data_IF_242967040599
#
_entry.id   IF_242967040599
#
_cell.length_a   1.000
_cell.length_b   1.000
_cell.length_c   1.000
_cell.angle_alpha   90.00
_cell.angle_beta   90.00
_cell.angle_gamma   90.00
#
_symmetry.space_group_name_H-M   'P 1'
#
loop_
_entity.id
_entity.type
_entity.pdbx_description
1 polymer ?
#
# COMPACT_ATOMS: atom_id res chain seq x y z
N UNK A 1 1.91 55.23 -40.75
CA UNK A 1 2.85 54.18 -40.05
C UNK A 1 2.67 53.74 -38.89
N UNK A 2 1.59 52.48 -39.09
CA UNK A 2 1.03 51.88 -37.79
C UNK A 2 2.21 50.43 -38.24
N UNK A 3 2.93 50.16 -36.72
CA UNK A 3 3.71 49.38 -36.45
C UNK A 3 3.12 47.98 -36.03
N UNK A 4 3.30 47.08 -37.07
CA UNK A 4 2.72 45.69 -36.61
C UNK A 4 3.67 45.19 -35.43
N UNK A 5 3.07 44.96 -34.53
CA UNK A 5 3.98 43.94 -33.50
C UNK A 5 3.87 42.50 -33.85
N UNK A 6 5.67 42.08 -33.81
CA UNK A 6 6.05 41.22 -34.43
C UNK A 6 5.73 40.53 -32.78
N UNK A 7 5.42 39.12 -33.15
CA UNK A 7 5.19 37.76 -32.42
C UNK A 7 6.48 37.60 -31.68
N UNK A 8 6.36 37.66 -30.43
CA UNK A 8 6.90 37.12 -29.21
C UNK A 8 7.60 35.65 -29.35
N UNK A 9 8.55 34.92 -30.08
CA UNK A 9 9.18 33.91 -30.54
C UNK A 9 9.71 32.68 -29.53
N UNK A 10 9.16 33.07 -28.16
CA UNK A 10 9.50 32.39 -26.86
C UNK A 10 8.02 31.72 -26.39
N UNK A 11 7.51 31.09 -26.64
CA UNK A 11 6.52 29.79 -26.31
C UNK A 11 7.47 28.95 -26.97
N UNK A 12 8.79 27.92 -27.17
CA UNK A 12 8.90 26.54 -27.11
C UNK A 12 7.86 25.91 -26.01
N UNK A 13 6.80 25.54 -26.61
CA UNK A 13 6.25 24.19 -26.36
C UNK A 13 7.09 23.06 -25.51
N UNK A 14 7.68 23.37 -24.27
CA UNK A 14 8.35 22.08 -23.96
C UNK A 14 7.58 21.22 -23.52
N UNK A 15 7.55 20.30 -24.26
CA UNK A 15 6.69 19.17 -24.62
C UNK A 15 7.23 18.40 -23.10
N UNK A 16 6.05 18.34 -22.04
CA UNK A 16 6.13 17.88 -21.21
C UNK A 16 6.20 16.05 -21.40
N UNK A 17 6.94 15.42 -20.94
CA UNK A 17 7.31 13.89 -20.71
C UNK A 17 6.25 13.50 -20.04
N UNK A 18 6.18 12.11 -21.35
CA UNK A 18 4.93 11.54 -20.95
C UNK A 18 5.33 10.64 -19.43
N UNK A 19 4.91 10.18 -18.14
CA UNK A 19 5.33 9.50 -17.17
C UNK A 19 4.03 8.21 -17.09
N UNK A 20 4.79 6.95 -17.10
CA UNK A 20 3.98 6.15 -16.63
C UNK A 20 4.45 5.25 -15.54
N UNK A 21 3.30 4.43 -15.02
CA UNK A 21 4.07 3.74 -13.19
C UNK A 21 3.32 2.20 -13.59
N UNK A 22 4.04 1.73 -14.08
CA UNK A 22 3.96 0.30 -13.81
C UNK A 22 3.38 -0.17 -12.59
N UNK A 23 1.66 -0.50 -12.71
CA UNK A 23 0.93 -1.48 -11.48
C UNK A 23 1.79 -3.04 -11.56
N UNK A 24 1.40 -3.53 -10.49
CA UNK A 24 1.79 -4.62 -10.14
C UNK A 24 1.72 -5.35 -8.10
N UNK A 25 1.40 -6.46 -8.29
CA UNK A 25 1.44 -7.17 -6.73
C UNK A 25 0.09 -7.26 -6.42
N UNK A 26 0.01 -7.40 -5.35
CA UNK A 26 -1.20 -7.62 -4.65
C UNK A 26 -1.62 -6.40 -4.28
N UNK A 27 -3.32 -6.17 -3.63
CA UNK A 27 -3.85 -4.49 -3.01
C UNK A 27 -2.75 -3.69 -2.54
N UNK A 28 -2.47 -3.85 -1.46
CA UNK A 28 -1.54 -2.76 -0.41
C UNK A 28 -0.62 -2.47 -1.39
N UNK A 29 0.31 -3.12 -2.67
CA UNK A 29 1.35 -2.63 -3.51
C UNK A 29 0.88 -2.01 -4.03
N UNK A 30 -0.35 -2.43 -5.18
CA UNK A 30 -1.42 -1.83 -5.65
C UNK A 30 -1.39 -0.19 -5.37
N UNK A 31 -1.81 0.07 -4.14
CA UNK A 31 -2.56 1.08 -3.08
C UNK A 31 -1.15 2.38 -3.33
N UNK A 32 0.01 1.80 -2.75
CA UNK A 32 1.20 2.54 -2.56
C UNK A 32 1.52 2.75 -4.18
N UNK A 33 1.54 2.00 -5.35
CA UNK A 33 1.47 2.46 -6.67
C UNK A 33 0.85 4.17 -7.33
N UNK A 34 -0.43 3.59 -6.82
CA UNK A 34 -1.51 4.47 -6.73
C UNK A 34 -1.53 5.46 -6.22
N UNK A 35 -1.12 5.64 -4.61
CA UNK A 35 -0.53 6.58 -4.15
C UNK A 35 0.46 7.55 -4.50
N UNK A 36 1.15 7.06 -5.27
CA UNK A 36 2.15 7.70 -6.01
C UNK A 36 1.63 8.30 -7.63
N UNK A 37 1.13 7.70 -8.12
CA UNK A 37 0.86 8.05 -9.47
C UNK A 37 -0.54 9.28 -8.91
N UNK A 38 -1.38 9.43 -7.64
CA UNK A 38 -2.45 10.45 -7.95
C UNK A 38 -1.33 11.61 -7.28
N UNK A 39 -0.24 11.45 -6.58
CA UNK A 39 0.71 12.83 -6.46
C UNK A 39 1.67 13.04 -7.35
N UNK A 40 2.26 12.46 -8.45
CA UNK A 40 2.39 12.50 -9.52
C UNK A 40 1.75 13.14 -10.62
N UNK A 41 0.51 12.56 -10.80
CA UNK A 41 -0.31 13.27 -11.63
C UNK A 41 -0.69 14.49 -11.38
N UNK A 42 -1.12 15.20 -10.00
CA UNK A 42 -0.74 16.30 -9.58
C UNK A 42 0.09 17.15 -10.35
N UNK A 43 1.32 17.06 -10.24
CA UNK A 43 2.78 17.84 -10.35
C UNK A 43 2.64 17.64 -11.77
N UNK A 44 2.20 16.78 -12.52
CA UNK A 44 2.54 16.14 -14.29
C UNK A 44 1.56 15.85 -14.87
N UNK A 45 0.55 16.48 -14.94
CA UNK A 45 -1.06 15.50 -15.81
C UNK A 45 -0.90 14.63 -16.66
N UNK A 46 0.26 14.62 -17.53
CA UNK A 46 0.63 13.66 -18.72
C UNK A 46 1.13 12.14 -17.56
N UNK A 47 0.51 11.96 -16.75
CA UNK A 47 1.20 10.72 -15.76
C UNK A 47 -0.12 9.86 -16.03
N UNK A 48 0.56 8.49 -16.50
CA UNK A 48 -0.56 7.16 -16.49
C UNK A 48 -0.40 5.92 -15.61
N UNK A 49 -1.28 5.00 -15.42
CA UNK A 49 -0.92 3.61 -15.01
C UNK A 49 -0.68 3.00 -15.99
N UNK A 50 0.36 1.92 -15.76
CA UNK A 50 -0.14 0.95 -17.32
C UNK A 50 0.06 -0.22 -16.47
N UNK A 51 -1.61 -0.81 -16.77
CA UNK A 51 -1.67 -2.14 -16.20
C UNK A 51 -1.52 -3.21 -17.31
N UNK A 52 -0.70 -3.11 -18.17
CA UNK A 52 -0.17 -4.45 -19.34
C UNK A 52 -0.17 -5.77 -18.99
N UNK A 53 0.81 -5.30 -17.55
CA UNK A 53 1.18 -6.62 -16.99
C UNK A 53 0.29 -7.04 -16.23
N UNK A 54 -1.01 -6.72 -15.48
CA UNK A 54 -2.10 -6.72 -15.01
C UNK A 54 -2.81 -7.99 -15.67
N UNK A 55 -3.59 -7.23 -17.06
CA UNK A 55 -4.12 -8.25 -17.79
C UNK A 55 -3.91 -9.98 -17.59
N UNK A 56 -2.83 -10.49 -17.17
CA UNK A 56 -1.79 -11.95 -17.35
C UNK A 56 -1.82 -12.42 -15.84
N UNK A 57 -2.23 -10.95 -14.80
CA UNK A 57 -1.69 -11.45 -13.59
C UNK A 57 -2.83 -12.09 -12.32
N UNK A 58 -2.76 -13.74 -12.27
CA UNK A 58 -3.95 -14.34 -12.25
C UNK A 58 -3.40 -14.32 -10.47
N UNK A 59 -2.13 -13.90 -10.05
CA UNK A 59 -1.93 -13.69 -8.28
C UNK A 59 -2.60 -12.75 -7.52
N UNK A 60 -3.26 -12.79 -6.49
CA UNK A 60 -3.78 -11.91 -5.48
C UNK A 60 -4.97 -11.13 -6.15
N UNK A 61 -5.75 -12.24 -7.18
CA UNK A 61 -6.58 -11.51 -7.71
C UNK A 61 -7.37 -10.92 -9.04
N UNK A 62 -5.89 -10.57 -9.25
CA UNK A 62 -5.98 -9.32 -10.31
C UNK A 62 -5.62 -8.04 -9.85
N UNK A 63 -6.49 -7.37 -10.75
CA UNK A 63 -6.45 -5.73 -10.28
C UNK A 63 -7.36 -5.38 -9.90
N UNK A 64 -7.20 -4.66 -8.29
CA UNK A 64 -8.35 -4.46 -7.60
C UNK A 64 -8.69 -3.16 -7.49
N UNK A 65 -7.91 -2.04 -8.01
CA UNK A 65 -8.54 -0.89 -6.86
C UNK A 65 -9.72 -0.28 -7.19
N UNK A 66 -10.20 -0.72 -8.52
CA UNK A 66 -11.63 -0.12 -9.09
C UNK A 66 -12.41 -0.83 -8.66
N UNK A 67 -12.93 -1.54 -7.97
CA UNK A 67 -13.21 -2.78 -7.26
C UNK A 67 -13.80 -2.53 -5.61
N UNK A 68 -12.46 -2.23 -5.22
CA UNK A 68 -12.16 -2.13 -3.82
C UNK A 68 -12.82 -0.30 -3.18
N UNK A 69 -12.34 0.48 -4.44
CA UNK A 69 -12.21 2.02 -3.96
C UNK A 69 -13.02 2.68 -5.19
N UNK A 70 -14.11 3.48 -5.27
CA UNK A 70 -14.94 3.93 -6.39
C UNK A 70 -13.67 5.47 -6.97
N UNK A 71 -12.75 4.32 -7.44
CA UNK A 71 -11.90 5.32 -8.53
C UNK A 71 -12.05 5.71 -9.55
N UNK A 72 -12.08 6.63 -10.46
CA UNK A 72 -11.83 6.93 -12.15
C UNK A 72 -11.14 6.51 -12.83
N UNK A 73 -11.45 5.46 -13.70
CA UNK A 73 -10.62 4.66 -15.24
C UNK A 73 -9.33 5.99 -15.54
N UNK A 74 -8.27 5.93 -14.54
CA UNK A 74 -7.24 6.70 -15.68
C UNK A 74 -6.10 5.40 -16.26
N UNK A 75 -6.34 4.61 -16.32
CA UNK A 75 -5.25 3.44 -16.53
C UNK A 75 -5.24 3.37 -18.06
N UNK A 76 -4.01 3.09 -18.44
CA UNK A 76 -3.61 2.63 -19.82
C UNK A 76 -2.83 1.26 -19.90
N UNK A 77 -3.78 0.96 -21.32
CA UNK A 77 -2.47 -0.44 -21.47
C UNK A 77 -1.89 -0.59 -22.81
N UNK A 78 -0.41 -0.74 -22.00
CA UNK A 78 0.64 -0.49 -23.46
C UNK A 78 0.55 -1.60 -24.43
N UNK A 79 0.25 -1.71 -25.51
CA UNK A 79 0.69 -2.96 -26.44
C UNK A 79 1.58 -3.66 -26.34
N UNK A 80 2.14 -4.78 -25.88
CA UNK A 80 3.24 -5.42 -25.74
C UNK A 80 4.01 -5.20 -26.99
N UNK A 81 3.93 -5.11 -28.11
CA UNK A 81 4.84 -4.70 -28.97
C UNK A 81 5.65 -3.38 -28.88
N UNK A 82 4.95 -2.19 -28.46
CA UNK A 82 5.46 -0.96 -27.98
C UNK A 82 6.01 -0.61 -27.01
N UNK A 83 6.09 -1.63 -26.04
CA UNK A 83 6.82 -2.06 -24.92
C UNK A 83 8.20 -2.38 -25.52
N UNK A 84 8.46 -3.25 -26.28
CA UNK A 84 9.46 -3.42 -27.08
C UNK A 84 9.76 -2.57 -27.90
N UNK A 85 9.29 -1.67 -28.73
CA UNK A 85 9.98 -0.29 -29.49
C UNK A 85 10.65 0.22 -28.40
N UNK A 86 9.53 0.75 -26.90
CA UNK A 86 9.85 2.15 -26.28
C UNK A 86 10.86 1.05 -25.57
N UNK A 87 11.50 0.13 -25.11
CA UNK A 87 12.84 0.00 -24.35
C UNK A 87 13.88 0.31 -25.94
N UNK A 88 13.63 0.59 -27.16
CA UNK A 88 14.98 0.91 -27.61
C UNK A 88 15.09 2.24 -27.89
N UNK A 89 13.97 3.11 -28.00
CA UNK A 89 14.34 4.41 -28.75
C UNK A 89 14.45 5.82 -27.96
N UNK A 90 13.80 5.99 -26.89
CA UNK A 90 13.54 6.88 -26.19
C UNK A 90 13.04 7.23 -24.60
N UNK A 91 13.45 5.83 -23.65
CA UNK A 91 12.49 5.91 -22.92
C UNK A 91 14.07 6.02 -21.70
N UNK A 92 13.26 5.80 -20.25
CA UNK A 92 14.03 6.28 -19.16
C UNK A 92 13.41 5.20 -18.20
N UNK A 93 13.85 4.16 -17.85
CA UNK A 93 13.11 3.30 -16.23
C UNK A 93 13.72 3.71 -15.69
N UNK A 94 13.49 4.06 -14.66
CA UNK A 94 13.32 4.56 -12.91
C UNK A 94 13.17 3.57 -12.51
N UNK A 95 14.44 2.59 -11.61
CA UNK A 95 13.80 1.71 -10.58
C UNK A 95 13.79 2.45 -9.31
N UNK A 96 13.04 1.56 -8.84
CA UNK A 96 12.81 1.71 -7.21
C UNK A 96 13.85 0.82 -6.44
N UNK A 97 15.35 2.36 -6.16
CA UNK A 97 16.19 1.16 -5.80
C UNK A 97 16.65 1.88 -4.36
N UNK A 98 17.06 0.91 -3.27
CA UNK A 98 17.99 1.18 -2.07
C UNK A 98 17.13 3.24 -0.94
N UNK A 99 17.17 3.81 -2.06
CA UNK A 99 16.01 4.84 -0.85
C UNK A 99 15.09 4.94 -1.03
N UNK A 100 14.15 4.09 -0.55
CA UNK A 100 12.61 4.40 -0.22
C UNK A 100 12.04 5.52 0.12
N UNK A 101 11.19 6.26 -0.65
CA UNK A 101 10.54 7.44 -0.09
C UNK A 101 11.29 8.70 -0.27
N UNK A 102 12.31 8.19 -1.50
CA UNK A 102 13.29 9.62 -2.13
C UNK A 102 12.64 10.17 -3.44
N UNK A 103 11.58 11.60 -3.53
CA UNK A 103 11.28 11.80 -4.70
C UNK A 103 12.57 12.64 -5.57
N UNK A 104 13.38 12.46 -5.43
CA UNK A 104 15.09 13.11 -6.37
C UNK A 104 14.64 12.32 -7.41
N UNK A 105 14.80 10.96 -7.30
CA UNK A 105 14.08 10.59 -9.01
C UNK A 105 13.20 10.98 -9.97
N UNK A 106 12.17 11.10 -9.26
CA UNK A 106 11.09 11.33 -10.38
C UNK A 106 11.25 13.08 -10.61
N UNK A 107 11.75 14.13 -9.79
CA UNK A 107 11.93 15.67 -9.73
C UNK A 107 13.24 15.79 -11.19
N UNK A 108 14.17 14.57 -10.88
CA UNK A 108 15.53 14.98 -12.00
C UNK A 108 14.91 14.50 -13.74
N UNK A 109 14.02 13.49 -14.01
CA UNK A 109 13.59 13.02 -15.01
C UNK A 109 12.91 13.96 -16.11
N UNK A 110 13.43 15.22 -16.43
CA UNK A 110 12.49 16.34 -16.98
C UNK A 110 12.95 16.23 -18.41
N UNK A 111 14.18 15.79 -18.56
CA UNK A 111 14.68 15.92 -19.99
C UNK A 111 14.32 14.74 -21.44
N UNK A 112 13.23 13.70 -20.87
CA UNK A 112 13.32 12.34 -21.59
C UNK A 112 12.05 12.54 -21.81
N UNK A 113 11.12 12.35 -23.53
CA UNK A 113 9.97 12.36 -23.76
C UNK A 113 9.05 11.65 -22.99
N UNK A 114 9.85 10.12 -22.51
CA UNK A 114 8.61 9.04 -22.13
C UNK A 114 9.81 9.00 -20.60
N UNK A 115 9.02 8.49 -19.37
CA UNK A 115 9.66 7.99 -18.05
C UNK A 115 8.61 6.85 -17.93
N UNK A 116 9.66 5.89 -17.17
CA UNK A 116 8.68 4.31 -16.98
C UNK A 116 9.48 4.12 -15.54
N UNK A 117 8.52 4.10 -14.69
CA UNK A 117 8.88 4.23 -13.09
C UNK A 117 8.13 2.39 -12.65
N UNK A 118 8.97 1.65 -11.85
CA UNK A 118 8.84 0.38 -11.80
C UNK A 118 9.73 0.39 -10.35
N UNK A 119 8.39 -0.27 -9.48
CA UNK A 119 8.68 -0.17 -8.11
C UNK A 119 7.47 -0.40 -7.34
N UNK A 120 7.61 -0.67 -5.66
CA UNK A 120 6.91 -0.91 -5.07
C UNK A 120 5.97 0.23 -4.70
N UNK A 121 7.07 1.45 -4.34
CA UNK A 121 7.46 2.59 -3.76
C UNK A 121 6.61 2.95 -2.24
N UNK A 122 6.72 2.03 -1.74
CA UNK A 122 6.15 1.29 0.20
C UNK A 122 6.90 2.32 0.91
N UNK A 123 6.35 3.74 0.69
CA UNK A 123 6.54 4.56 1.79
C UNK A 123 5.40 5.53 1.62
N UNK A 124 5.05 6.66 3.04
CA UNK A 124 4.29 7.55 2.91
C UNK A 124 5.05 8.91 2.56
N UNK A 125 6.16 8.82 2.37
CA UNK A 125 6.77 9.90 2.08
C UNK A 125 6.88 9.78 0.33
N UNK A 126 6.48 9.38 -0.02
CA UNK A 126 5.88 9.54 -1.59
C UNK A 126 4.92 10.45 -1.95
N UNK A 127 4.05 10.84 -0.56
CA UNK A 127 2.67 11.36 -0.60
C UNK A 127 2.47 11.86 0.47
N UNK A 128 3.49 12.48 1.09
CA UNK A 128 3.67 12.98 2.69
C UNK A 128 2.52 14.13 3.02
N UNK A 129 2.96 14.91 1.46
CA UNK A 129 2.18 16.30 1.50
C UNK A 129 0.64 16.39 1.03
N UNK A 130 0.14 14.94 0.75
CA UNK A 130 -0.68 14.34 -0.11
C UNK A 130 -1.85 13.39 0.44
N UNK A 131 -1.77 13.73 1.71
CA UNK A 131 -2.57 12.19 2.80
C UNK A 131 -3.77 12.55 2.80
N UNK A 132 -4.15 13.67 2.94
CA UNK A 132 -6.11 13.76 2.70
C UNK A 132 -6.45 13.09 1.72
N UNK A 133 -5.91 13.71 0.39
CA UNK A 133 -6.49 13.21 -0.95
C UNK A 133 -6.23 11.50 -1.41
N UNK A 134 -5.33 10.80 -0.07
CA UNK A 134 -5.29 9.73 -0.83
C UNK A 134 -6.32 8.76 0.00
N UNK A 135 -6.67 9.65 1.59
CA UNK A 135 -7.50 8.81 2.32
C UNK A 135 -8.96 9.35 1.70
N UNK A 136 -9.09 10.36 0.99
CA UNK A 136 -10.08 10.39 0.06
C UNK A 136 -10.30 9.57 -1.25
N UNK A 137 -9.14 9.37 -1.60
CA UNK A 137 -9.46 8.18 -2.83
C UNK A 137 -9.65 6.70 -2.53
N UNK A 138 -8.87 6.46 -1.18
CA UNK A 138 -8.92 4.89 -0.68
C UNK A 138 -10.18 4.93 0.14
N UNK A 139 -11.22 5.58 -0.34
CA UNK A 139 -12.62 5.28 0.71
C UNK A 139 -13.09 4.17 -0.21
N UNK A 140 -13.08 2.98 1.24
CA UNK A 140 -13.65 2.08 0.49
C UNK A 140 -15.51 1.72 -0.10
N UNK A 141 -15.67 1.22 -0.94
CA UNK A 141 -16.63 0.79 -1.49
C UNK A 141 -17.67 -0.07 -0.62
N UNK A 142 -18.41 0.71 0.15
CA UNK A 142 -19.17 0.42 1.27
C UNK A 142 -20.55 -0.62 0.63
N UNK A 143 -20.96 -0.43 -0.56
CA UNK A 143 -22.14 -1.03 -1.14
C UNK A 143 -21.48 -2.75 -1.90
N UNK A 144 -20.44 -2.52 -1.55
CA UNK A 144 -19.58 -4.13 -1.67
C UNK A 144 -19.12 -5.17 -0.41
N UNK A 145 -19.87 -4.49 0.20
CA UNK A 145 -19.21 -5.06 2.04
C UNK A 145 -20.32 -6.04 2.39
N UNK A 146 -19.74 -7.33 2.77
CA UNK A 146 -20.75 -8.02 3.56
C UNK A 146 -21.19 -7.95 4.31
N UNK A 147 -22.74 -8.65 4.31
CA UNK A 147 -23.40 -8.26 5.81
C UNK A 147 -22.78 -8.57 6.83
N UNK A 148 -22.23 -9.80 6.98
CA UNK A 148 -20.90 -10.04 8.19
C UNK A 148 -20.33 -9.28 8.88
N UNK A 149 -19.49 -8.53 7.28
CA UNK A 149 -18.13 -7.50 7.81
C UNK A 149 -19.09 -6.25 8.26
N UNK A 150 -20.49 -5.68 7.68
CA UNK A 150 -21.12 -4.53 8.49
C UNK A 150 -21.36 -5.08 9.70
N UNK A 151 -21.93 -6.26 9.93
CA UNK A 151 -22.44 -6.19 11.59
C UNK A 151 -21.42 -6.42 12.14
N UNK A 152 -20.44 -7.10 12.10
CA UNK A 152 -18.89 -7.08 12.33
C UNK A 152 -18.12 -5.86 12.86
N UNK A 153 -18.15 -5.02 11.99
CA UNK A 153 -17.79 -3.73 12.29
C UNK A 153 -18.94 -2.92 13.16
N UNK A 154 -19.79 -2.63 13.15
CA UNK A 154 -21.07 -2.26 14.51
C UNK A 154 -20.52 -2.81 15.91
N UNK A 155 -20.10 -4.02 15.78
CA UNK A 155 -19.90 -4.81 17.21
C UNK A 155 -18.80 -4.38 17.59
N UNK A 156 -17.60 -4.02 16.44
CA UNK A 156 -16.59 -3.85 17.04
C UNK A 156 -16.16 -2.32 18.12
N UNK A 157 -17.40 -1.53 17.16
CA UNK A 157 -17.48 0.03 17.68
C UNK A 157 -18.03 0.22 19.16
N UNK A 158 -18.40 -1.28 19.61
CA UNK A 158 -18.83 -1.15 21.16
C UNK A 158 -17.85 -1.46 22.15
N UNK A 159 -16.60 -1.83 21.31
CA UNK A 159 -15.79 -2.25 22.42
C UNK A 159 -14.36 -1.09 22.26
N UNK A 160 -13.53 -1.04 22.94
CA UNK A 160 -12.12 -0.66 22.51
C UNK A 160 -11.34 -1.74 21.79
N UNK A 161 -10.71 -1.74 20.03
CA UNK A 161 -10.62 -2.59 19.39
C UNK A 161 -9.17 -2.73 18.71
N UNK A 162 -8.65 -3.25 18.69
CA UNK A 162 -6.96 -3.98 18.56
C UNK A 162 -7.20 -4.42 17.23
N UNK A 163 -6.66 -4.38 15.80
CA UNK A 163 -6.85 -5.08 14.77
C UNK A 163 -5.10 -5.85 15.07
N UNK A 164 -4.96 -7.01 14.86
CA UNK A 164 -3.57 -8.21 14.90
C UNK A 164 -3.74 -8.72 12.99
N UNK A 165 -3.26 -8.24 12.64
CA UNK A 165 -2.33 -9.03 11.26
C UNK A 165 -1.71 -9.96 10.99
N UNK A 166 -1.72 -11.15 11.04
CA UNK A 166 -0.47 -11.96 10.66
C UNK A 166 -0.43 -12.77 9.63
N UNK A 167 0.78 -12.42 9.02
CA UNK A 167 1.08 -12.65 7.19
C UNK A 167 1.81 -13.96 7.24
N UNK A 168 1.48 -15.38 7.08
CA UNK A 168 2.13 -16.47 6.63
C UNK A 168 1.99 -16.64 5.07
N UNK A 169 1.16 -17.44 4.59
CA UNK A 169 0.81 -17.76 3.40
C UNK A 169 2.11 -17.66 2.50
N UNK A 170 2.29 -16.98 1.84
CA UNK A 170 2.81 -17.06 0.44
C UNK A 170 4.70 -16.84 1.16
N UNK A 171 4.23 -16.18 2.31
CA UNK A 171 6.00 -16.47 3.02
C UNK A 171 6.57 -17.21 3.80
N UNK A 172 5.92 -18.36 3.70
CA UNK A 172 6.62 -19.91 4.45
C UNK A 172 6.94 -20.28 2.75
N UNK A 173 6.92 -19.96 1.63
CA UNK A 173 7.69 -20.42 0.53
C UNK A 173 9.33 -20.30 0.58
N UNK A 174 10.18 -21.08 0.41
CA UNK A 174 11.44 -21.24 0.11
C UNK A 174 11.74 -19.87 -0.59
N UNK A 175 11.51 -19.47 -1.79
CA UNK A 175 12.13 -18.07 -2.00
C UNK A 175 11.77 -17.01 -1.28
N UNK A 176 10.37 -16.66 -0.40
CA UNK A 176 10.26 -15.53 0.26
C UNK A 176 10.69 -15.76 1.88
N UNK A 177 10.78 -17.18 2.29
CA UNK A 177 10.82 -17.19 3.95
C UNK A 177 11.93 -17.00 3.87
N UNK A 178 13.38 -16.41 4.00
CA UNK A 178 14.84 -16.24 4.45
C UNK A 178 14.37 -14.65 4.53
N UNK A 179 13.47 -13.79 3.36
CA UNK A 179 14.15 -12.51 3.55
C UNK A 179 12.25 -11.96 4.10
N UNK A 180 11.23 -12.60 4.30
CA UNK A 180 9.89 -11.92 4.52
C UNK A 180 9.22 -12.74 5.32
N UNK A 181 9.33 -14.32 5.96
CA UNK A 181 8.80 -14.75 6.32
C UNK A 181 9.34 -15.21 7.60
N UNK A 182 10.75 -15.21 8.11
CA UNK A 182 11.44 -14.84 9.01
C UNK A 182 11.34 -13.54 9.90
N UNK A 183 10.27 -12.77 9.56
CA UNK A 183 10.74 -11.36 10.03
C UNK A 183 9.29 -11.28 11.19
N UNK A 184 8.13 -11.49 10.75
CA UNK A 184 7.55 -11.67 12.11
C UNK A 184 7.56 -13.04 12.73
N UNK A 185 7.75 -13.14 13.42
CA UNK A 185 7.75 -14.50 13.87
C UNK A 185 7.04 -14.85 15.41
N UNK A 186 6.64 -15.76 15.82
CA UNK A 186 5.64 -16.15 17.34
C UNK A 186 6.14 -14.77 18.42
N UNK A 187 7.19 -14.64 18.36
CA UNK A 187 7.84 -13.68 19.65
C UNK A 187 7.31 -12.60 19.06
N UNK A 188 7.55 -11.58 17.69
CA UNK A 188 7.09 -10.42 17.42
C UNK A 188 5.77 -10.18 17.95
N UNK A 189 4.51 -11.16 17.11
CA UNK A 189 3.32 -11.18 17.37
C UNK A 189 3.55 -11.13 19.14
N UNK A 190 3.78 -11.84 20.30
CA UNK A 190 4.04 -11.53 22.00
C UNK A 190 3.89 -10.36 22.18
N UNK A 191 4.64 -9.86 21.89
CA UNK A 191 5.86 -8.58 22.50
C UNK A 191 4.77 -7.60 21.94
N UNK A 192 4.33 -7.94 20.84
CA UNK A 192 2.83 -6.65 20.22
C UNK A 192 1.96 -6.77 20.95
N UNK A 193 1.41 -7.98 21.48
CA UNK A 193 -0.25 -7.97 21.78
C UNK A 193 -0.04 -7.76 23.56
N UNK A 194 1.47 -7.64 23.93
CA UNK A 194 1.63 -7.57 25.17
C UNK A 194 1.87 -6.03 25.42
N UNK A 195 2.78 -5.37 24.48
CA UNK A 195 2.75 -3.71 24.27
C UNK A 195 1.40 -3.47 24.47
N UNK A 196 0.69 -3.95 24.12
CA UNK A 196 -0.61 -3.40 23.73
C UNK A 196 -2.15 -4.01 24.90
N UNK A 197 -1.92 -4.52 25.16
CA UNK A 197 -2.34 -4.97 26.55
C UNK A 197 -2.43 -4.25 27.69
N UNK A 198 -0.70 -4.13 27.85
CA UNK A 198 -0.23 -2.75 28.65
C UNK A 198 -1.24 -1.61 29.33
N UNK A 199 -0.38 -1.04 28.06
CA UNK A 199 -2.12 0.00 27.67
C UNK A 199 -3.41 0.15 27.61
N UNK A 200 -3.64 -0.74 26.51
CA UNK A 200 -5.35 -1.18 26.74
C UNK A 200 -5.46 -2.41 27.24
N UNK A 201 -5.87 -2.87 28.72
CA UNK A 201 -6.22 -4.27 29.13
C UNK A 201 -7.29 -4.72 29.18
N UNK A 202 -8.22 -3.65 28.57
CA UNK A 202 -9.97 -3.93 28.45
C UNK A 202 -9.94 -4.10 27.16
N UNK A 203 -8.99 -4.60 26.73
CA UNK A 203 -9.54 -4.05 24.64
C UNK A 203 -9.38 -5.71 23.88
N UNK A 204 -10.00 -5.65 23.02
CA UNK A 204 -10.66 -6.84 21.97
C UNK A 204 -9.72 -6.98 20.85
N UNK A 205 -9.06 -7.93 20.84
CA UNK A 205 -8.41 -8.34 19.41
C UNK A 205 -8.72 -8.51 18.41
N UNK A 206 -9.28 -8.39 17.47
CA UNK A 206 -9.76 -8.76 16.21
C UNK A 206 -8.35 -9.30 15.10
N UNK A 207 -8.11 -10.63 14.76
CA UNK A 207 -7.55 -11.55 14.16
C UNK A 207 -7.21 -11.47 12.91
N UNK A 208 -6.63 -10.87 12.07
CA UNK A 208 -6.82 -11.12 10.67
C UNK A 208 -5.90 -12.32 10.11
N UNK A 209 -5.59 -13.11 9.41
CA UNK A 209 -4.64 -13.64 8.89
C UNK A 209 -4.85 -14.80 7.93
N UNK A 210 -3.91 -15.45 6.84
CA UNK A 210 -4.35 -16.41 6.16
C UNK A 210 -4.24 -17.73 6.52
N UNK A 211 -3.87 -17.83 8.06
CA UNK A 211 -3.42 -19.15 8.82
C UNK A 211 -3.80 -18.83 10.44
N UNK A 212 -4.92 -18.70 10.71
CA UNK A 212 -5.93 -18.48 11.89
C UNK A 212 -5.69 -19.86 12.63
N UNK A 213 -5.07 -20.83 12.45
CA UNK A 213 -4.62 -21.89 13.34
C UNK A 213 -3.48 -22.07 13.82
N UNK A 214 -2.49 -21.59 13.22
CA UNK A 214 -1.80 -20.93 13.88
C UNK A 214 -1.53 -19.98 14.70
N UNK A 215 -2.49 -19.17 14.34
CA UNK A 215 -2.22 -17.84 15.58
C UNK A 215 -2.79 -18.63 16.91
N UNK A 216 -3.73 -19.10 16.46
CA UNK A 216 -4.70 -19.89 17.54
C UNK A 216 -3.58 -20.51 18.56
N UNK A 217 -2.55 -20.94 18.01
CA UNK A 217 -1.62 -21.87 19.01
C UNK A 217 -0.20 -21.60 19.28
N UNK A 218 -0.14 -20.42 18.34
CA UNK A 218 1.35 -19.51 18.77
C UNK A 218 1.57 -17.89 19.61
N UNK A 219 0.27 -17.59 19.44
CA UNK A 219 -0.06 -16.21 19.88
C UNK A 219 -0.83 -16.37 21.17
N UNK A 220 -0.97 -16.00 22.92
CA UNK A 220 -1.53 -15.70 23.13
C UNK A 220 -2.47 -14.31 23.12
N UNK A 221 -3.76 -14.40 23.20
CA UNK A 221 -4.28 -13.19 23.18
C UNK A 221 -5.85 -13.10 24.65
N UNK A 222 -5.67 -12.08 24.88
CA UNK A 222 -6.39 -12.07 26.37
C UNK A 222 -7.78 -12.26 26.20
N UNK A 223 -8.29 -11.67 24.98
CA UNK A 223 -9.62 -11.57 24.44
C UNK A 223 -9.57 -11.60 22.85
N UNK A 224 -9.86 -12.40 22.20
CA UNK A 224 -9.87 -12.64 20.61
C UNK A 224 -11.09 -12.69 19.87
N UNK A 225 -11.18 -12.24 18.87
CA UNK A 225 -12.17 -12.73 17.39
C UNK A 225 -11.79 -12.68 16.87
N UNK A 226 -11.40 -13.93 15.71
CA UNK A 226 -10.99 -14.38 14.70
C UNK A 226 -11.67 -13.94 13.40
N UNK A 227 -11.30 -13.30 12.07
CA UNK A 227 -11.98 -13.20 11.26
C UNK A 227 -11.74 -14.21 10.35
N UNK A 228 -12.34 -14.97 9.87
CA UNK A 228 -12.78 -16.14 8.64
C UNK A 228 -13.19 -16.39 7.81
N UNK A 229 -14.27 -15.11 7.60
CA UNK A 229 -15.09 -15.08 6.40
C UNK A 229 -14.90 -13.99 5.81
N UNK A 230 -13.95 -13.22 5.56
CA UNK A 230 -13.88 -12.43 4.32
C UNK A 230 -12.69 -13.56 3.61
N UNK A 231 -12.46 -14.29 2.51
CA UNK A 231 -12.01 -14.95 1.87
C UNK A 231 -11.75 -14.51 0.23
N UNK A 232 -11.08 -15.12 -0.20
CA UNK A 232 -10.80 -14.62 -1.85
C UNK A 232 -10.76 -13.70 -2.35
N UNK A 233 -11.86 -13.53 -2.97
CA UNK A 233 -11.85 -11.77 -4.14
C UNK A 233 -12.82 -10.72 -2.73
N UNK A 234 -13.04 -11.34 -1.53
CA UNK A 234 -13.34 -10.55 -0.18
C UNK A 234 -12.40 -9.84 0.25
N UNK A 235 -11.45 -10.85 0.74
CA UNK A 235 -10.20 -10.12 1.59
C UNK A 235 -9.94 -9.18 1.91
N UNK A 236 -9.86 -8.13 1.11
CA UNK A 236 -9.93 -6.70 1.21
C UNK A 236 -11.08 -6.33 2.12
N UNK A 237 -12.07 -6.75 2.65
CA UNK A 237 -12.48 -6.33 3.38
C UNK A 237 -12.45 -6.57 4.90
N UNK A 238 -11.01 -6.77 5.10
CA UNK A 238 -10.42 -7.34 6.52
C UNK A 238 -9.29 -6.15 6.21
N UNK A 239 -8.91 -5.45 5.11
CA UNK A 239 -8.67 -3.90 5.46
C UNK A 239 -9.31 -3.01 5.82
N UNK A 240 -10.54 -3.22 5.21
CA UNK A 240 -11.88 -1.82 5.53
C UNK A 240 -11.55 -2.58 7.59
N UNK A 241 -12.04 -3.66 7.89
CA UNK A 241 -12.32 -3.86 9.31
C UNK A 241 -10.67 -3.07 10.21
N UNK A 242 -9.57 -3.91 9.57
CA UNK A 242 -8.79 -3.21 10.24
C UNK A 242 -8.61 -1.79 10.27
N UNK A 243 -8.83 -1.00 9.11
CA UNK A 243 -9.26 1.13 9.70
C UNK A 243 -10.56 1.10 10.07
N UNK A 244 -11.00 0.13 10.70
CA UNK A 244 -12.00 0.69 11.68
C UNK A 244 -11.97 -0.11 12.77
N UNK A 245 -10.31 -0.13 13.53
CA UNK A 245 -9.93 -0.60 14.91
C UNK A 245 -9.41 0.60 15.31
N UNK A 246 -9.21 0.85 16.27
CA UNK A 246 -8.70 1.90 17.55
C UNK A 246 -7.53 2.06 17.24
N UNK A 247 -6.79 0.70 17.61
CA UNK A 247 -5.05 0.22 17.48
C UNK A 247 -4.90 -0.71 16.47
N UNK A 248 -3.43 -0.77 16.07
CA UNK A 248 -3.23 -1.82 14.86
C UNK A 248 -2.23 -2.33 15.56
N UNK A 249 -1.54 -3.73 15.06
CA UNK A 249 -0.62 -4.26 15.03
C UNK A 249 -0.66 -5.41 13.75
N UNK A 250 0.94 -4.44 13.18
CA UNK A 250 1.13 -4.97 11.63
C UNK A 250 2.04 -5.93 11.25
N UNK A 251 1.64 -6.67 10.71
CA UNK A 251 2.86 -7.73 9.83
C UNK A 251 3.36 -7.11 9.07
N UNK A 252 4.82 -7.22 8.45
CA UNK A 252 5.46 -6.83 7.53
C UNK A 252 4.70 -7.14 6.08
N UNK A 253 3.90 -6.77 6.13
CA UNK A 253 2.98 -6.55 4.93
C UNK A 253 2.17 -5.39 4.63
N UNK A 254 2.04 -5.26 3.44
CA UNK A 254 1.90 -3.60 2.63
C UNK A 254 -0.29 -3.64 2.73
N UNK A 255 -0.14 -4.93 3.63
CA UNK A 255 -2.01 -4.74 3.05
C UNK A 255 -2.61 -4.30 4.67
N UNK A 256 -1.46 -4.67 5.85
CA UNK A 256 -2.25 -4.26 7.20
C UNK A 256 -0.92 -3.22 7.42
N UNK A 257 -0.33 -3.11 6.57
CA UNK A 257 0.21 -1.42 6.18
C UNK A 257 -0.76 -0.43 6.13
N UNK A 258 -1.75 -0.37 5.12
CA UNK A 258 -3.01 0.59 4.39
C UNK A 258 -4.12 0.42 5.44
N UNK A 259 -4.12 -1.22 6.10
CA UNK A 259 -5.01 -1.10 7.21
C UNK A 259 -4.97 -0.33 8.48
N UNK A 260 -3.94 -0.06 8.49
CA UNK A 260 -3.29 0.69 9.93
C UNK A 260 -3.20 2.20 9.43
N UNK A 261 -2.67 2.49 8.12
CA UNK A 261 -2.66 3.72 7.64
C UNK A 261 -4.10 4.80 7.49
N UNK A 262 -5.38 3.89 6.59
CA UNK A 262 -6.47 4.32 6.72
C UNK A 262 -6.87 4.63 7.64
N UNK A 263 -6.72 4.00 9.26
CA UNK A 263 -7.17 4.27 10.58
C UNK A 263 -7.47 6.08 10.59
N UNK A 264 -8.57 6.04 10.81
CA UNK A 264 -8.76 8.02 11.05
C UNK A 264 -8.60 8.32 12.14
N UNK A 265 -8.36 7.70 13.21
CA UNK A 265 -8.11 8.12 14.56
C UNK A 265 -6.80 8.86 15.01
N UNK A 266 -7.18 9.91 15.45
CA UNK A 266 -5.49 10.42 15.71
C UNK A 266 -4.57 10.25 16.34
N UNK A 267 -4.85 9.62 17.79
CA UNK A 267 -4.35 9.26 18.93
C UNK A 267 -4.37 7.80 18.63
N UNK A 268 -4.48 6.86 17.23
CA UNK A 268 -3.82 5.50 17.53
C UNK A 268 -2.16 5.31 17.28
N UNK A 269 -2.06 3.91 18.34
CA UNK A 269 -0.91 3.39 18.39
C UNK A 269 -0.96 2.12 17.44
N UNK A 270 0.24 2.52 16.66
CA UNK A 270 0.36 1.27 15.52
C UNK A 270 1.87 0.92 16.02
N UNK A 271 1.51 -0.56 15.94
CA UNK A 271 2.83 -1.77 15.88
C UNK A 271 3.37 -2.36 15.29
N UNK A 272 4.31 -1.95 14.90
CA UNK A 272 5.06 -2.53 13.46
C UNK A 272 6.53 -3.32 13.82
N UNK A 273 7.10 -4.43 12.76
CA UNK A 273 8.25 -4.75 13.41
C UNK A 273 9.54 -3.99 13.20
N UNK A 274 10.33 -3.95 13.88
CA UNK A 274 11.57 -3.27 14.01
C UNK A 274 12.28 -3.54 12.65
N UNK A 275 12.51 -4.28 11.97
CA UNK A 275 12.83 -4.43 10.06
C UNK A 275 11.54 -5.10 9.21
N UNK A 276 11.71 -4.61 8.25
CA UNK A 276 10.44 -5.18 7.12
C UNK A 276 10.70 -6.49 6.64
N UNK A 277 12.03 -5.80 6.11
CA UNK A 277 12.96 -7.42 5.25
C UNK A 277 13.87 -7.52 6.10
N UNK A 278 14.89 -9.04 5.64
CA UNK A 278 16.23 -9.04 6.33
C UNK A 278 17.24 -8.35 5.38
N UNK A 279 16.80 -8.57 3.91
CA UNK A 279 17.07 -7.38 3.35
C UNK A 279 17.59 -6.40 3.11
N UNK A 280 17.54 -5.14 4.86
CA UNK A 280 17.00 -4.26 4.88
C UNK A 280 16.67 -3.06 3.76
N UNK A 281 16.92 -1.86 3.72
CA UNK A 281 16.75 -0.90 2.88
C UNK A 281 15.19 -0.29 3.17
N UNK A 282 14.32 -0.53 4.13
CA UNK A 282 13.44 -0.55 4.54
C UNK A 282 12.98 0.66 5.51
N UNK A 283 13.75 1.65 5.72
CA UNK A 283 14.11 2.32 7.31
C UNK A 283 12.46 3.29 7.50
N UNK A 284 12.56 3.95 6.05
CA UNK A 284 11.41 4.92 5.53
C UNK A 284 9.72 4.08 5.29
N UNK A 285 9.77 2.95 5.29
CA UNK A 285 8.51 1.96 5.30
C UNK A 285 7.53 2.57 6.25
N UNK A 286 7.99 2.40 7.37
CA UNK A 286 7.35 2.62 8.67
C UNK A 286 7.18 4.21 8.74
N UNK A 287 5.84 4.39 8.36
CA UNK A 287 6.03 5.79 9.65
C UNK A 287 6.90 6.12 10.50
N UNK A 288 7.17 7.53 11.24
CA UNK A 288 7.88 7.76 12.34
C UNK A 288 6.91 7.77 13.30
N UNK A 289 5.72 7.64 13.32
CA UNK A 289 4.59 7.73 14.17
C UNK A 289 4.64 5.91 15.21
N UNK A 290 4.86 5.50 13.94
CA UNK A 290 4.98 4.15 14.62
C UNK A 290 5.81 3.00 15.90
N UNK A 291 5.22 2.71 16.57
CA UNK A 291 6.21 1.59 17.69
C UNK A 291 6.76 0.65 16.55
N UNK A 292 7.95 0.29 16.69
CA UNK A 292 8.87 -0.66 16.28
C UNK A 292 8.84 -1.28 17.06
N UNK A 293 8.19 -2.87 16.85
CA UNK A 293 8.97 -4.02 18.17
C UNK A 293 9.77 -4.92 17.36
N UNK A 294 10.77 -5.23 18.46
CA UNK A 294 12.07 -6.34 18.29
C UNK A 294 11.27 -7.07 17.50
N UNK A 295 12.18 -8.27 16.30
CA UNK A 295 11.81 -8.84 15.82
C UNK A 295 12.81 -9.87 16.20
N UNK A 296 13.56 -9.86 17.35
CA UNK A 296 14.71 -10.43 18.07
C UNK A 296 14.44 -10.43 19.21
#
# INVERSE_FOLDING_TARGET
>A
MFKVPTPDSRQLTTIQPMRLIKMTGGLGNQMFIYALYLRMHRDFPHTRIDLSDMQHYHAHHGYEMHRVFALPQTEFCIPQWMKKVMEFVFFKTILERHQKGSLKAYREAHFWPLIYYKGFYQSERYFEDFKDEIREAFTFNAELLSDKTRQLAQEMHQCMRISLHVRRGAYLLPQFFQNLGSVCTAEYYQRAVNFMHEQFPDARFFVFSDDIAWVKEHVQLPNATYVEHNQGADSWQDMYLMSQCRHNIVANSSFSWWGAWLNPHADKVVCCPSIWTRAGGDENLCPASWHRIAVE
#
